data_IF_517807877616
#
_entry.id   IF_517807877616
#
_cell.length_a   1.000
_cell.length_b   1.000
_cell.length_c   1.000
_cell.angle_alpha   90.00
_cell.angle_beta   90.00
_cell.angle_gamma   90.00
#
_symmetry.space_group_name_H-M   'P 1'
#
loop_
_entity.id
_entity.type
_entity.pdbx_description
1 polymer ?
#
# COMPACT_ATOMS: atom_id res chain seq x y z
N UNK A 1 -23.20 14.37 -16.44
CA UNK A 1 -22.17 13.73 -15.90
C UNK A 1 -22.45 12.45 -15.86
N UNK A 2 -20.94 11.26 -15.76
CA UNK A 2 -21.39 10.03 -16.12
C UNK A 2 -22.34 9.31 -15.09
N UNK A 3 -22.47 8.01 -15.50
CA UNK A 3 -23.11 7.50 -14.25
C UNK A 3 -23.05 5.72 -14.43
N UNK A 4 -22.81 4.65 -13.55
CA UNK A 4 -22.82 3.55 -13.95
C UNK A 4 -23.65 2.86 -11.97
N UNK A 5 -24.07 1.79 -12.73
CA UNK A 5 -24.80 0.89 -11.87
C UNK A 5 -24.04 -0.11 -10.81
N UNK A 6 -24.87 -0.72 -9.65
CA UNK A 6 -24.43 -1.25 -9.02
C UNK A 6 -23.11 -2.76 -9.26
N UNK A 7 -23.75 -3.30 -10.41
CA UNK A 7 -23.30 -4.28 -10.95
C UNK A 7 -22.26 -3.69 -11.72
N UNK A 8 -22.10 -3.13 -12.88
CA UNK A 8 -21.33 -2.32 -13.61
C UNK A 8 -20.07 -2.08 -12.26
N UNK A 9 -20.58 -1.53 -11.28
CA UNK A 9 -19.03 -0.66 -10.26
C UNK A 9 -18.51 -1.94 -9.69
N UNK A 10 -19.37 -2.79 -9.23
CA UNK A 10 -19.27 -4.60 -8.87
C UNK A 10 -17.84 -4.84 -9.59
N UNK A 11 -18.44 -5.09 -11.31
CA UNK A 11 -17.68 -5.43 -11.84
C UNK A 11 -16.27 -4.86 -12.27
N UNK A 12 -16.46 -3.95 -11.96
CA UNK A 12 -15.10 -2.69 -12.48
C UNK A 12 -14.15 -3.04 -11.28
N UNK A 13 -14.62 -3.19 -9.67
CA UNK A 13 -14.12 -2.99 -8.89
C UNK A 13 -13.45 -5.04 -8.75
N UNK A 14 -14.01 -5.90 -8.87
CA UNK A 14 -13.89 -7.05 -9.08
C UNK A 14 -12.37 -7.26 -10.31
N UNK A 15 -12.50 -6.25 -11.24
CA UNK A 15 -11.44 -6.27 -12.38
C UNK A 15 -10.40 -5.81 -12.16
N UNK A 16 -10.09 -4.43 -11.66
CA UNK A 16 -9.10 -3.70 -10.82
C UNK A 16 -8.33 -4.24 -9.72
N UNK A 17 -9.24 -5.36 -8.44
CA UNK A 17 -8.49 -5.89 -7.98
C UNK A 17 -7.84 -7.19 -7.91
N UNK A 18 -8.05 -7.39 -9.92
CA UNK A 18 -7.47 -8.58 -10.24
C UNK A 18 -8.11 -9.94 -10.16
N UNK A 19 -9.32 -9.81 -9.76
CA UNK A 19 -10.08 -11.35 -9.66
C UNK A 19 -10.92 -11.72 -10.43
N UNK A 20 -11.07 -10.79 -11.61
CA UNK A 20 -11.15 -11.73 -12.93
C UNK A 20 -10.26 -11.80 -14.07
N UNK A 21 -10.72 -12.23 -14.94
CA UNK A 21 -9.33 -12.39 -16.02
C UNK A 21 -8.65 -11.41 -16.37
N UNK A 22 -7.00 -11.39 -15.73
CA UNK A 22 -5.84 -11.11 -16.06
C UNK A 22 -6.14 -10.24 -17.67
N UNK A 23 -6.80 -10.69 -18.85
CA UNK A 23 -6.91 -9.85 -19.95
C UNK A 23 -7.34 -8.54 -19.74
N UNK A 24 -8.59 -8.30 -18.54
CA UNK A 24 -9.29 -7.44 -18.73
C UNK A 24 -8.41 -6.13 -17.90
N UNK A 25 -7.29 -5.90 -17.56
CA UNK A 25 -6.58 -4.82 -16.93
C UNK A 25 -4.86 -5.27 -16.92
N UNK A 26 -4.69 -6.43 -17.45
CA UNK A 26 -3.64 -6.56 -18.21
C UNK A 26 -2.02 -7.46 -16.73
N UNK A 27 -3.04 -7.56 -15.69
CA UNK A 27 -2.22 -8.35 -14.48
C UNK A 27 -1.96 -9.04 -14.87
N UNK A 28 -0.84 -9.52 -14.00
CA UNK A 28 -0.05 -10.79 -13.99
C UNK A 28 -1.21 -12.07 -13.94
N UNK A 29 -1.29 -13.24 -14.84
CA UNK A 29 -1.75 -14.62 -14.27
C UNK A 29 -1.08 -15.29 -12.96
N UNK A 30 0.14 -15.10 -13.56
CA UNK A 30 0.84 -16.71 -12.60
C UNK A 30 2.25 -16.10 -11.97
N UNK A 31 2.13 -16.73 -11.08
CA UNK A 31 4.02 -16.70 -10.41
C UNK A 31 4.34 -17.94 -9.91
N UNK A 32 5.30 -18.69 -10.60
CA UNK A 32 5.84 -19.77 -10.12
C UNK A 32 7.16 -19.88 -9.16
N UNK A 33 7.11 -20.52 -8.03
CA UNK A 33 8.30 -19.94 -7.07
C UNK A 33 8.78 -18.95 -6.98
N UNK A 34 10.24 -18.87 -6.87
CA UNK A 34 10.48 -17.03 -6.27
C UNK A 34 11.83 -16.85 -7.67
N UNK A 35 11.21 -17.19 -8.68
CA UNK A 35 12.39 -16.73 -9.47
C UNK A 35 12.03 -14.90 -10.28
N UNK A 36 12.66 -14.02 -10.16
CA UNK A 36 12.65 -12.98 -11.39
C UNK A 36 11.58 -12.80 -11.99
N UNK A 37 10.70 -13.67 -12.76
CA UNK A 37 9.83 -13.76 -13.24
C UNK A 37 8.85 -13.58 -12.27
N UNK A 38 8.43 -14.40 -11.27
CA UNK A 38 7.90 -14.63 -10.16
C UNK A 38 7.36 -13.06 -9.42
N UNK A 39 8.96 -12.52 -8.96
CA UNK A 39 8.60 -11.19 -8.22
C UNK A 39 8.50 -10.17 -9.34
N UNK A 40 8.73 -10.30 -10.47
CA UNK A 40 8.03 -9.14 -11.24
C UNK A 40 6.43 -9.78 -11.36
N UNK A 41 6.18 -10.53 -11.16
CA UNK A 41 4.43 -10.74 -11.44
C UNK A 41 3.92 -10.10 -9.98
N UNK A 42 4.18 -10.59 -8.79
CA UNK A 42 3.96 -9.82 -7.35
C UNK A 42 4.15 -8.14 -7.74
N UNK A 43 5.33 -7.73 -8.18
CA UNK A 43 5.88 -6.42 -8.09
C UNK A 43 4.38 -5.57 -8.66
N UNK A 44 3.97 -5.89 -10.23
CA UNK A 44 2.93 -5.89 -10.54
C UNK A 44 1.30 -5.86 -9.98
N UNK A 45 1.46 -6.76 -9.17
CA UNK A 45 0.06 -6.89 -8.43
C UNK A 45 0.33 -5.68 -7.58
N UNK A 46 0.95 -5.77 -6.74
CA UNK A 46 1.28 -4.42 -6.09
C UNK A 46 1.56 -3.09 -6.11
N UNK A 47 2.00 -2.68 -7.54
CA UNK A 47 1.39 -1.47 -8.06
C UNK A 47 0.28 -1.29 -8.95
N UNK A 48 -0.43 -2.44 -9.20
CA UNK A 48 -1.86 -2.07 -9.74
C UNK A 48 -2.84 -1.66 -8.61
N UNK A 49 -2.15 -1.86 -7.10
CA UNK A 49 -2.90 -1.73 -6.25
C UNK A 49 -2.55 0.16 -5.53
N UNK A 50 -1.31 -0.03 -5.96
CA UNK A 50 -0.57 1.16 -5.39
C UNK A 50 0.06 0.75 -4.18
N UNK A 51 -0.45 -0.27 -3.04
CA UNK A 51 0.14 -0.52 -2.15
C UNK A 51 0.14 -1.90 -1.59
N UNK A 52 0.64 -2.65 -0.59
CA UNK A 52 0.20 -4.18 -0.30
C UNK A 52 0.39 -3.73 1.13
N UNK A 53 -0.77 -3.94 1.85
CA UNK A 53 -0.84 -3.85 3.63
C UNK A 53 -0.17 -4.87 4.09
N UNK A 54 0.97 -4.91 4.91
CA UNK A 54 1.73 -5.67 5.92
C UNK A 54 1.12 -5.55 7.19
N UNK A 55 0.16 -6.67 7.34
CA UNK A 55 -0.10 -6.86 8.88
C UNK A 55 0.70 -8.44 9.52
N UNK A 56 0.75 -8.11 10.93
CA UNK A 56 1.90 -9.15 11.59
C UNK A 56 0.76 -9.89 11.87
N UNK A 57 -0.82 -9.92 11.71
CA UNK A 57 -1.28 -11.28 12.54
C UNK A 57 -1.63 -11.80 11.46
N UNK A 58 -1.46 -13.47 11.38
CA UNK A 58 -1.54 -14.31 10.35
C UNK A 58 -3.34 -14.91 10.39
N UNK A 59 -4.10 -14.21 9.78
CA UNK A 59 -5.65 -14.96 9.72
C UNK A 59 -5.64 -16.00 8.67
N UNK A 60 -6.27 -17.09 8.78
CA UNK A 60 -6.27 -18.36 8.36
C UNK A 60 -4.68 -18.86 7.56
N UNK A 61 -3.96 -18.63 8.43
CA UNK A 61 -2.68 -19.57 8.66
C UNK A 61 -1.21 -19.18 7.88
N UNK A 62 -1.75 -17.75 6.93
CA UNK A 62 -1.18 -16.78 6.50
C UNK A 62 -1.23 -15.12 6.38
N UNK A 63 -0.28 -14.72 6.45
CA UNK A 63 0.09 -13.32 6.97
C UNK A 63 -1.06 -12.83 5.37
N UNK A 64 -1.61 -11.14 5.57
CA UNK A 64 -2.54 -11.11 4.52
C UNK A 64 -1.88 -10.75 3.33
N UNK A 65 -0.80 -10.00 3.15
CA UNK A 65 -0.03 -9.80 1.92
C UNK A 65 0.13 -10.83 1.29
N UNK A 66 0.48 -12.27 1.75
CA UNK A 66 1.03 -13.76 1.06
C UNK A 66 -0.80 -14.28 0.23
N UNK A 67 -2.12 -13.71 0.88
CA UNK A 67 -2.92 -14.45 0.85
C UNK A 67 -3.88 -13.18 -0.40
N UNK A 68 -3.66 -11.85 -0.55
CA UNK A 68 -3.48 -11.57 -1.48
C UNK A 68 -2.82 -11.53 -3.14
N UNK A 69 -1.61 -12.30 -2.59
CA UNK A 69 -1.07 -12.43 -3.99
C UNK A 69 -1.20 -14.07 -4.13
N UNK A 70 -1.68 -15.09 -3.82
CA UNK A 70 -1.84 -15.94 -3.73
C UNK A 70 -3.97 -16.36 -4.77
N UNK A 71 -4.71 -15.27 -4.22
CA UNK A 71 -5.74 -15.36 -4.87
C UNK A 71 -5.85 -14.71 -6.00
N UNK A 72 -4.78 -13.87 -6.93
CA UNK A 72 -4.13 -13.39 -7.74
C UNK A 72 -3.13 -13.68 -8.53
N UNK A 73 -2.26 -14.63 -8.16
CA UNK A 73 -1.15 -15.23 -8.95
C UNK A 73 -1.44 -17.07 -9.25
N UNK A 74 -1.70 -17.68 -10.45
CA UNK A 74 -1.49 -18.99 -10.19
C UNK A 74 -0.06 -19.72 -10.00
N UNK A 75 -0.46 -20.84 -9.31
CA UNK A 75 0.88 -21.10 -8.99
C UNK A 75 1.78 -20.47 -8.26
N UNK A 76 1.31 -19.80 -7.18
CA UNK A 76 1.97 -18.75 -5.83
C UNK A 76 2.57 -19.68 -5.13
N UNK A 77 3.70 -19.61 -5.18
CA UNK A 77 4.52 -20.26 -3.55
C UNK A 77 4.47 -18.85 -2.33
N UNK A 78 4.20 -19.35 -1.52
CA UNK A 78 4.52 -18.85 -0.31
C UNK A 78 5.81 -17.97 0.08
N UNK A 79 6.90 -19.28 -0.28
CA UNK A 79 8.28 -18.34 -0.02
C UNK A 79 8.39 -17.52 -0.65
N UNK A 80 7.51 -17.25 -1.98
CA UNK A 80 7.43 -15.68 -2.91
C UNK A 80 7.49 -14.56 -1.89
N UNK A 81 6.32 -14.42 -1.04
CA UNK A 81 5.89 -13.20 -0.53
C UNK A 81 6.89 -13.28 0.85
N UNK A 82 8.04 -14.01 1.40
CA UNK A 82 8.80 -13.81 2.17
C UNK A 82 10.13 -13.67 1.42
N UNK A 83 10.51 -13.79 -0.05
CA UNK A 83 11.69 -13.17 -0.71
C UNK A 83 10.78 -11.75 -1.11
N UNK A 84 10.03 -11.38 -0.86
CA UNK A 84 9.88 -10.25 -1.24
C UNK A 84 9.98 -8.82 -0.20
N UNK A 85 10.12 -9.36 1.32
CA UNK A 85 10.67 -8.88 2.08
C UNK A 85 12.53 -8.56 2.73
N UNK A 86 13.27 -9.19 1.51
CA UNK A 86 14.50 -8.89 1.35
C UNK A 86 15.00 -7.54 0.50
N UNK A 87 16.31 -7.17 1.15
CA UNK A 87 16.52 -6.23 0.31
C UNK A 87 16.80 -6.71 -1.35
N UNK A 88 16.62 -5.15 -2.03
CA UNK A 88 17.03 -5.04 -3.41
C UNK A 88 15.34 -4.90 -4.32
N UNK A 89 14.39 -5.61 -3.86
CA UNK A 89 13.60 -5.29 -4.45
C UNK A 89 12.60 -3.74 -4.89
N UNK A 90 12.60 -3.68 -5.48
CA UNK A 90 11.86 -2.07 -6.03
C UNK A 90 10.52 -1.61 -5.43
N UNK A 91 10.65 -1.88 -3.70
CA UNK A 91 9.84 -2.11 -2.94
C UNK A 91 10.60 -1.07 -2.05
N UNK A 92 9.20 -0.28 -0.82
CA UNK A 92 9.85 0.22 0.07
C UNK A 92 8.58 0.11 1.32
N UNK A 93 9.05 -0.18 2.55
CA UNK A 93 7.84 -0.07 3.51
C UNK A 93 7.93 1.33 3.95
N UNK A 94 6.28 1.83 4.01
CA UNK A 94 5.70 3.03 4.85
C UNK A 94 4.67 2.94 5.05
N UNK A 95 4.01 4.37 5.61
CA UNK A 95 3.33 4.40 5.89
C UNK A 95 1.90 5.35 4.12
N UNK A 96 1.20 3.54 4.09
CA UNK A 96 -0.28 3.93 3.01
C UNK A 96 -1.46 4.03 3.73
N UNK A 97 -2.05 2.98 3.62
CA UNK A 97 -3.02 2.82 4.64
C UNK A 97 -3.05 2.44 5.61
N UNK A 98 -2.10 1.40 6.36
CA UNK A 98 -1.28 1.37 7.40
C UNK A 98 0.14 1.19 7.03
N UNK A 99 0.92 0.01 7.92
CA UNK A 99 2.36 -0.31 7.15
C UNK A 99 2.26 -0.79 5.75
N UNK A 100 3.03 -0.43 5.09
CA UNK A 100 2.66 -1.08 3.94
C UNK A 100 4.17 -1.16 2.85
N UNK A 101 3.81 -2.34 2.10
CA UNK A 101 4.71 -1.96 0.67
C UNK A 101 4.19 -1.54 -0.64
N UNK A 102 4.89 -0.19 -0.67
CA UNK A 102 4.62 0.42 -1.41
C UNK A 102 5.80 -0.12 -2.84
N UNK A 103 5.68 0.48 -4.14
CA UNK A 103 6.56 0.45 -4.97
C UNK A 103 7.71 1.95 -4.84
N UNK A 104 8.72 1.64 -4.71
CA UNK A 104 9.92 2.08 -5.21
C UNK A 104 9.81 4.30 -5.47
N UNK A 105 9.14 3.99 -6.75
CA UNK A 105 8.85 5.62 -7.54
C UNK A 105 7.95 5.91 -6.50
N UNK A 106 7.33 5.74 -5.58
CA UNK A 106 6.57 6.44 -5.06
C UNK A 106 7.19 6.96 -3.94
N UNK A 107 8.39 6.61 -3.40
CA UNK A 107 8.98 7.12 -2.56
C UNK A 107 9.16 9.08 -2.62
N UNK A 108 9.60 9.47 -3.71
CA UNK A 108 9.19 10.88 -3.73
C UNK A 108 7.65 11.67 -3.26
N UNK A 109 6.70 11.12 -3.87
CA UNK A 109 5.41 11.04 -3.57
C UNK A 109 5.04 11.29 -2.10
N UNK A 110 5.64 10.56 -1.62
CA UNK A 110 5.48 10.41 0.39
C UNK A 110 6.36 11.86 0.83
N UNK A 111 7.27 12.58 0.01
CA UNK A 111 8.15 13.40 0.77
C UNK A 111 7.13 14.13 1.59
N UNK A 112 6.24 15.02 1.29
CA UNK A 112 4.97 15.85 1.99
C UNK A 112 4.63 14.97 3.60
N UNK A 113 4.53 13.58 3.45
CA UNK A 113 4.06 13.19 4.70
C UNK A 113 5.37 13.02 5.56
N UNK A 114 6.35 12.74 5.51
CA UNK A 114 7.79 12.40 5.86
C UNK A 114 7.92 13.43 6.36
N UNK A 115 7.91 14.87 6.01
CA UNK A 115 8.06 15.94 6.32
C UNK A 115 6.66 16.46 7.68
N UNK A 116 5.61 16.03 7.07
CA UNK A 116 4.56 16.34 8.34
C UNK A 116 4.78 15.63 9.59
N UNK A 117 5.42 14.04 9.47
CA UNK A 117 5.63 13.19 10.44
C UNK A 117 6.47 13.06 11.10
N UNK A 118 7.46 14.41 11.00
CA UNK A 118 8.16 15.48 12.28
C UNK A 118 7.20 15.45 13.43
N UNK A 119 6.07 15.55 13.45
CA UNK A 119 4.97 16.10 14.22
C UNK A 119 3.78 14.95 13.56
N UNK A 120 4.26 14.05 14.41
CA UNK A 120 3.22 12.55 13.80
C UNK A 120 2.19 12.52 14.31
N UNK A 121 0.93 12.22 14.33
CA UNK A 121 -0.53 11.93 14.41
C UNK A 121 -1.04 11.32 16.01
N UNK A 122 0.33 10.11 16.21
CA UNK A 122 -0.02 9.78 17.42
C UNK A 122 1.09 9.83 18.33
N UNK A 123 2.22 10.21 18.59
CA UNK A 123 3.22 10.42 19.32
C UNK A 123 3.78 12.42 19.32
N UNK A 124 3.36 12.78 18.51
CA UNK A 124 3.34 14.62 18.67
C UNK A 124 5.43 14.68 17.85
N UNK A 125 5.78 15.67 18.51
CA UNK A 125 7.55 15.60 18.03
C UNK A 125 8.13 14.99 18.84
N UNK A 126 8.17 13.75 18.65
CA UNK A 126 9.12 12.62 19.90
C UNK A 126 10.64 12.68 19.43
N UNK A 127 11.12 13.37 18.12
CA UNK A 127 12.31 13.23 17.39
C UNK A 127 13.00 14.50 18.57
N UNK A 128 12.40 16.16 18.34
CA UNK A 128 12.68 17.00 18.76
C UNK A 128 12.55 17.06 20.94
N UNK A 129 11.08 16.21 20.99
CA UNK A 129 11.75 16.21 22.40
C UNK A 129 12.89 15.60 23.25
N UNK A 130 13.45 14.38 22.40
CA UNK A 130 14.72 13.63 22.69
C UNK A 130 15.74 13.38 21.73
N UNK A 131 15.99 14.56 21.29
CA UNK A 131 17.23 14.68 20.29
C UNK A 131 18.47 13.87 20.55
N UNK A 132 18.79 14.00 21.56
CA UNK A 132 19.92 12.53 22.36
C UNK A 132 19.77 11.56 21.82
N UNK A 133 18.21 10.84 21.84
CA UNK A 133 17.95 9.41 21.69
C UNK A 133 18.06 9.52 20.29
N UNK A 134 17.63 10.41 19.68
CA UNK A 134 16.96 10.31 18.16
C UNK A 134 18.95 10.10 17.34
N UNK A 135 19.82 11.05 17.57
CA UNK A 135 21.14 11.28 17.27
C UNK A 135 21.85 10.01 17.35
N UNK A 136 21.78 9.89 19.20
CA UNK A 136 22.16 8.61 19.39
C UNK A 136 22.14 6.95 18.73
N UNK A 137 20.84 6.66 17.96
CA UNK A 137 20.23 5.98 17.51
C UNK A 137 20.56 5.61 16.30
N UNK A 138 20.43 6.85 15.26
CA UNK A 138 20.89 7.16 14.11
C UNK A 138 22.61 6.87 14.02
N UNK A 139 23.44 7.67 14.88
CA UNK A 139 24.81 7.25 15.11
C UNK A 139 25.24 5.88 15.06
N UNK A 140 24.35 5.13 15.82
CA UNK A 140 24.60 3.53 16.30
C UNK A 140 24.39 2.74 15.42
N UNK A 141 23.37 2.94 14.33
CA UNK A 141 22.98 2.74 13.13
C UNK A 141 23.72 2.46 12.21
N UNK A 142 24.62 4.03 11.85
CA UNK A 142 25.77 4.53 11.16
C UNK A 142 26.66 3.52 11.56
N UNK A 143 26.87 3.39 12.56
CA UNK A 143 28.33 2.53 12.77
C UNK A 143 28.40 1.24 13.12
N UNK A 144 26.93 0.45 13.53
CA UNK A 144 26.88 -0.91 13.80
C UNK A 144 26.27 -1.71 12.27
N UNK A 145 25.59 -0.56 11.62
CA UNK A 145 24.79 -1.42 10.64
C UNK A 145 23.29 -1.42 11.02
N UNK A 146 22.29 -2.42 10.17
CA UNK A 146 21.27 -2.14 10.47
C UNK A 146 20.73 -2.90 11.59
N UNK A 147 19.83 -2.15 12.48
CA UNK A 147 19.31 -2.92 14.13
C UNK A 147 18.11 -3.21 13.48
N UNK A 148 17.55 -4.97 14.19
CA UNK A 148 16.31 -4.90 14.47
C UNK A 148 15.75 -4.15 15.40
N UNK A 149 14.20 -4.62 15.21
CA UNK A 149 13.39 -4.25 16.21
C UNK A 149 14.04 -4.70 17.72
N UNK A 150 14.10 -5.55 17.76
CA UNK A 150 15.01 -6.26 19.46
C UNK A 150 15.86 -5.52 19.82
N UNK A 151 16.83 -5.07 18.33
CA UNK A 151 18.44 -5.00 19.02
C UNK A 151 18.55 -3.54 19.39
N UNK A 152 16.92 -2.50 19.36
CA UNK A 152 17.45 -1.26 19.94
C UNK A 152 17.58 -1.19 21.26
N UNK A 153 17.30 -1.85 22.21
CA UNK A 153 18.15 -2.13 23.15
C UNK A 153 20.05 -2.02 23.48
N UNK A 154 20.14 -0.97 24.06
CA UNK A 154 21.68 -0.79 24.35
C UNK A 154 22.33 -1.53 25.49
N UNK A 155 23.33 -2.06 25.35
CA UNK A 155 24.19 -2.94 26.22
C UNK A 155 23.88 -1.44 27.90
N UNK A 156 22.90 -1.61 28.71
CA UNK A 156 22.41 -1.18 29.92
C UNK A 156 21.30 -0.59 29.83
N UNK A 157 20.06 -1.03 28.94
CA UNK A 157 18.72 -0.36 29.34
C UNK A 157 18.57 -0.96 30.62
N UNK A 158 17.97 0.13 31.45
CA UNK A 158 17.36 -0.49 32.91
C UNK A 158 16.06 -1.23 33.25
N UNK A 159 15.50 -1.01 32.00
CA UNK A 159 13.82 -1.76 32.24
C UNK A 159 13.07 -1.70 30.54
N UNK A 160 12.39 -1.71 31.17
CA UNK A 160 10.60 -2.42 29.78
C UNK A 160 10.17 -0.77 29.23
N UNK A 161 10.44 0.17 30.57
CA UNK A 161 9.82 1.41 29.36
C UNK A 161 11.26 1.66 28.68
N UNK A 162 12.23 1.78 28.68
CA UNK A 162 13.79 2.14 28.20
C UNK A 162 13.04 1.37 26.24
N UNK A 163 12.11 0.33 26.01
CA UNK A 163 12.30 -0.34 25.22
C UNK A 163 11.26 0.05 23.93
N UNK A 164 9.87 0.58 25.26
CA UNK A 164 8.95 0.74 24.38
C UNK A 164 9.38 2.23 23.53
N UNK A 165 10.15 3.25 24.45
CA UNK A 165 10.59 4.49 23.98
C UNK A 165 11.45 3.89 22.58
N UNK A 166 12.24 3.96 23.03
CA UNK A 166 13.75 3.32 21.70
C UNK A 166 12.98 2.74 20.55
N UNK A 167 11.62 1.36 20.82
CA UNK A 167 11.08 1.59 19.25
C UNK A 167 10.29 2.22 18.79
N UNK A 168 9.65 2.92 19.53
CA UNK A 168 8.75 4.45 19.44
C UNK A 168 9.87 5.21 18.50
N UNK A 169 10.93 5.63 19.18
CA UNK A 169 11.90 6.55 18.57
C UNK A 169 12.37 5.89 16.72
N UNK A 170 12.53 4.65 16.87
CA UNK A 170 12.85 4.37 15.84
C UNK A 170 11.81 4.15 14.42
N UNK A 171 10.64 4.01 15.22
CA UNK A 171 9.32 3.94 14.59
C UNK A 171 9.54 5.84 14.03
N UNK A 172 9.27 6.95 14.86
CA UNK A 172 9.48 8.27 14.86
C UNK A 172 10.19 8.42 13.43
N UNK A 173 11.65 8.35 13.86
CA UNK A 173 13.00 8.29 12.62
C UNK A 173 12.46 7.83 11.23
N UNK A 174 11.83 6.27 11.26
CA UNK A 174 11.67 6.10 10.09
C UNK A 174 10.20 6.63 9.29
N UNK A 175 9.16 7.09 10.14
CA UNK A 175 8.31 8.27 9.83
C UNK A 175 8.27 9.30 9.31
N UNK A 176 9.53 9.97 9.79
CA UNK A 176 10.04 10.70 9.03
C UNK A 176 11.12 10.84 7.95
N UNK A 177 11.59 9.71 7.82
CA UNK A 177 12.11 9.11 6.39
C UNK A 177 13.68 9.71 7.00
N UNK A 178 13.74 9.75 8.17
CA UNK A 178 15.77 9.70 8.61
C UNK A 178 16.16 7.86 8.35
N UNK A 179 15.11 7.29 9.04
CA UNK A 179 15.52 5.70 8.46
C UNK A 179 14.31 5.17 7.85
N UNK A 180 14.99 3.91 6.87
CA UNK A 180 14.24 3.09 6.44
C UNK A 180 14.05 1.52 6.97
N UNK A 181 13.03 1.04 6.19
CA UNK A 181 13.18 -0.41 6.62
C UNK A 181 13.90 -1.15 5.26
N UNK A 182 14.55 -1.93 5.61
CA UNK A 182 15.50 -2.48 4.74
C UNK A 182 15.41 -3.94 4.53
N UNK A 183 14.46 -4.69 5.54
CA UNK A 183 13.80 -5.58 5.33
C UNK A 183 13.24 -6.33 6.39
N UNK A 184 12.89 -7.90 6.52
CA UNK A 184 12.10 -8.08 7.96
C UNK A 184 12.55 -9.49 8.20
N UNK A 185 13.42 -9.37 9.24
CA UNK A 185 13.72 -10.22 9.56
C UNK A 185 12.84 -11.20 10.28
N UNK A 186 11.97 -12.52 11.04
CA UNK A 186 11.09 -12.95 11.12
C UNK A 186 9.75 -12.58 11.05
N UNK A 187 9.38 -11.40 9.75
CA UNK A 187 8.66 -10.59 10.22
C UNK A 187 8.65 -8.90 10.96
N UNK A 188 9.81 -9.26 11.86
CA UNK A 188 10.27 -7.77 12.67
C UNK A 188 10.89 -6.74 11.14
N UNK A 189 10.68 -5.57 11.81
CA UNK A 189 11.27 -4.56 11.04
C UNK A 189 12.93 -4.48 11.05
N UNK A 190 14.00 -4.48 10.33
CA UNK A 190 15.26 -3.72 10.15
C UNK A 190 15.46 -2.70 9.95
N UNK A 191 15.85 -1.68 10.78
CA UNK A 191 16.40 -0.72 10.50
C UNK A 191 17.63 -0.46 10.10
N UNK A 192 17.72 0.97 8.67
CA UNK A 192 18.63 1.15 8.35
C UNK A 192 18.68 2.76 7.77
N UNK A 193 19.90 3.03 7.78
CA UNK A 193 19.74 4.78 7.29
C UNK A 193 18.84 4.83 5.82
N UNK A 194 18.46 5.69 5.49
CA UNK A 194 17.64 6.23 4.47
C UNK A 194 18.19 6.03 3.23
N UNK A 195 19.49 6.67 3.49
CA UNK A 195 20.45 6.56 1.82
C UNK A 195 20.80 5.24 2.01
N UNK A 196 21.23 4.52 2.66
CA UNK A 196 21.73 3.13 2.85
C UNK A 196 20.55 1.65 1.90
N UNK A 197 19.28 2.12 2.28
CA UNK A 197 18.09 1.66 1.49
C UNK A 197 17.35 2.08 0.35
N UNK A 198 17.09 3.18 0.19
CA UNK A 198 16.79 4.54 -0.68
C UNK A 198 17.45 4.70 -1.55
N UNK A 199 17.76 3.94 -2.80
CA UNK A 199 18.36 4.76 -4.44
C UNK A 199 18.41 6.35 -4.64
N UNK A 200 19.52 6.98 -4.22
CA UNK A 200 19.50 8.74 -4.80
C UNK A 200 18.73 9.12 -5.62
N UNK A 201 18.26 8.22 -6.46
CA UNK A 201 17.50 8.79 -8.22
C UNK A 201 15.65 8.73 -7.33
N UNK A 202 15.35 8.56 -6.36
CA UNK A 202 14.19 8.40 -5.75
C UNK A 202 14.31 8.87 -4.48
N UNK A 203 15.61 9.69 -4.02
CA UNK A 203 15.04 10.42 -2.77
C UNK A 203 15.19 11.99 -2.97
N UNK A 204 15.92 12.11 -3.79
CA UNK A 204 16.40 13.90 -4.62
C UNK A 204 14.97 14.41 -4.94
N UNK A 205 14.36 13.66 -5.53
CA UNK A 205 13.22 13.89 -6.57
C UNK A 205 11.91 14.29 -5.73
N UNK A 206 11.58 15.10 -4.45
CA UNK A 206 10.78 15.17 -4.08
C UNK A 206 9.64 15.83 -4.48
N UNK A 207 8.21 15.48 -5.11
CA UNK A 207 7.64 16.12 -5.38
C UNK A 207 6.31 17.25 -4.49
N UNK A 208 6.21 17.93 -5.11
CA UNK A 208 5.40 19.37 -4.71
C UNK A 208 4.21 18.69 -4.14
N UNK A 209 3.78 18.89 -2.92
CA UNK A 209 2.41 18.42 -1.93
C UNK A 209 1.55 18.06 -3.43
N UNK A 210 0.48 19.20 -3.73
CA UNK A 210 -0.26 19.68 -4.78
C UNK A 210 -0.32 18.30 -5.90
N UNK A 211 1.05 17.98 -6.34
CA UNK A 211 1.64 16.99 -7.63
C UNK A 211 1.46 15.30 -6.63
N UNK A 212 1.68 15.44 -5.61
CA UNK A 212 1.73 14.18 -4.84
C UNK A 212 0.06 13.82 -4.22
N UNK A 213 -0.55 14.65 -4.33
CA UNK A 213 -1.81 14.84 -3.94
C UNK A 213 -2.48 14.23 -5.07
N UNK A 214 -2.20 14.86 -6.38
CA UNK A 214 -2.61 14.25 -7.69
C UNK A 214 -2.46 12.94 -7.79
N UNK A 215 -1.09 12.56 -7.73
CA UNK A 215 -0.73 11.41 -7.86
C UNK A 215 -1.32 10.21 -7.38
N UNK A 216 -1.84 10.39 -5.79
CA UNK A 216 -2.03 9.78 -5.07
C UNK A 216 -3.48 9.28 -5.03
N UNK A 217 -4.45 10.16 -5.32
CA UNK A 217 -5.81 10.33 -5.82
C UNK A 217 -5.90 9.35 -7.21
N UNK A 218 -5.42 9.68 -8.43
CA UNK A 218 -5.18 9.04 -9.45
C UNK A 218 -4.76 7.73 -9.09
N UNK A 219 -3.98 7.49 -8.14
CA UNK A 219 -3.60 5.92 -8.07
C UNK A 219 -4.59 5.06 -7.50
N UNK A 220 -5.73 5.67 -5.98
CA UNK A 220 -6.03 4.93 -5.56
C UNK A 220 -7.31 5.04 -6.62
N UNK A 221 -8.00 5.79 -7.61
CA UNK A 221 -8.81 5.50 -8.31
C UNK A 221 -8.67 4.45 -9.44
N UNK A 222 -7.29 4.06 -9.35
CA UNK A 222 -6.72 3.35 -10.39
C UNK A 222 -7.50 1.92 -10.04
N UNK A 223 -6.87 1.86 -8.97
CA UNK A 223 -7.20 0.56 -7.95
C UNK A 223 -8.86 0.28 -7.19
N UNK A 224 -9.57 1.12 -7.19
CA UNK A 224 -10.81 1.29 -6.79
C UNK A 224 -11.18 1.18 -8.47
N UNK A 225 -11.18 1.53 -9.21
CA UNK A 225 -12.21 1.66 -10.78
C UNK A 225 -12.86 3.11 -10.69
N UNK A 226 -13.57 3.01 -9.54
CA UNK A 226 -14.95 4.01 -9.62
C UNK A 226 -14.78 4.00 -7.64
N UNK A 227 -14.51 5.66 -7.04
CA UNK A 227 -14.14 5.60 -5.84
C UNK A 227 -15.36 7.03 -5.65
N UNK A 228 -15.58 7.52 -4.33
CA UNK A 228 -15.87 8.76 -4.14
C UNK A 228 -14.93 9.47 -3.54
N UNK A 229 -14.90 10.62 -2.88
CA UNK A 229 -13.21 11.52 -2.57
C UNK A 229 -13.30 10.65 -1.32
N UNK A 230 -14.55 10.51 -0.48
CA UNK A 230 -14.14 9.88 0.97
C UNK A 230 -13.53 8.74 0.74
N UNK A 231 -13.45 7.71 -0.16
CA UNK A 231 -12.90 6.11 -0.51
C UNK A 231 -11.47 6.62 -0.64
N UNK A 232 -11.12 7.61 -1.49
CA UNK A 232 -9.90 8.13 -1.99
C UNK A 232 -9.53 8.90 -0.88
N UNK A 233 -9.58 9.72 -0.39
CA UNK A 233 -8.83 10.27 1.21
C UNK A 233 -8.87 9.28 1.98
N UNK A 234 -9.98 8.07 2.39
CA UNK A 234 -9.49 6.86 3.04
C UNK A 234 -8.30 6.19 2.76
N UNK A 235 -8.37 5.71 1.50
CA UNK A 235 -6.99 4.78 0.75
C UNK A 235 -5.57 5.23 1.27
N UNK A 236 -5.58 6.56 1.36
CA UNK A 236 -4.43 7.13 1.65
C UNK A 236 -4.09 7.41 2.90
N UNK A 237 -5.05 8.09 3.77
CA UNK A 237 -5.52 8.26 4.84
C UNK A 237 -4.59 9.57 4.89
N UNK A 238 -5.27 10.55 3.71
CA UNK A 238 -4.99 12.28 3.98
C UNK A 238 -5.93 12.76 4.70
N UNK A 239 -5.69 13.09 6.04
CA UNK A 239 -6.16 13.97 6.93
C UNK A 239 -6.31 14.61 6.95
N UNK A 240 -7.21 15.93 7.21
CA UNK A 240 -6.51 17.28 7.60
C UNK A 240 -6.17 18.06 5.84
N UNK A 241 -6.73 17.50 4.88
CA UNK A 241 -5.91 18.14 3.72
C UNK A 241 -7.49 18.62 2.74
N UNK A 242 -8.14 18.61 3.05
CA UNK A 242 -9.79 18.97 2.67
C UNK A 242 -9.76 19.83 1.22
N UNK A 243 -9.06 20.86 1.30
CA UNK A 243 -9.13 21.84 0.26
C UNK A 243 -7.81 21.83 -0.88
N UNK A 244 -6.53 20.88 -0.32
CA UNK A 244 -5.60 20.70 -1.35
C UNK A 244 -6.21 19.53 -2.17
N UNK A 245 -7.05 18.60 -1.70
CA UNK A 245 -7.58 17.91 -1.97
C UNK A 245 -8.47 18.65 -3.03
N UNK A 246 -9.68 18.88 -3.07
CA UNK A 246 -10.24 19.43 -4.16
C UNK A 246 -9.80 20.48 -5.07
N UNK A 247 -8.71 20.84 -4.63
CA UNK A 247 -7.61 21.39 -5.85
C UNK A 247 -7.13 20.21 -6.52
N UNK A 248 -6.65 19.27 -5.99
CA UNK A 248 -6.04 18.14 -6.87
C UNK A 248 -6.79 17.84 -7.57
N UNK A 249 -8.40 17.63 -7.27
CA UNK A 249 -9.10 16.53 -8.08
C UNK A 249 -9.63 17.46 -9.38
N UNK A 250 -9.63 18.79 -9.16
CA UNK A 250 -10.18 19.69 -9.90
C UNK A 250 -9.22 19.87 -11.12
N UNK A 251 -7.82 19.84 -10.76
CA UNK A 251 -6.75 19.96 -12.03
C UNK A 251 -6.96 18.26 -12.59
N UNK A 252 -7.07 17.21 -11.69
CA UNK A 252 -6.94 15.83 -12.61
C UNK A 252 -8.45 16.33 -13.56
N UNK A 253 -9.59 16.77 -13.04
CA UNK A 253 -10.42 17.05 -13.97
C UNK A 253 -9.79 17.81 -15.16
N UNK A 254 -9.89 18.52 -14.85
CA UNK A 254 -8.95 20.00 -16.26
C UNK A 254 -7.78 18.83 -17.55
N UNK A 255 -7.18 18.14 -16.18
CA UNK A 255 -6.16 17.52 -17.38
C UNK A 255 -6.97 16.49 -18.40
N UNK A 256 -8.30 15.82 -17.89
CA UNK A 256 -9.16 14.73 -18.77
C UNK A 256 -8.67 13.83 -18.02
N UNK A 257 -7.93 13.25 -16.58
CA UNK A 257 -7.36 12.32 -16.25
C UNK A 257 -8.99 11.34 -15.06
N UNK A 258 -9.10 12.07 -14.90
CA UNK A 258 -10.48 11.77 -14.11
C UNK A 258 -12.24 12.10 -14.59
N UNK A 259 -13.28 12.12 -14.18
CA UNK A 259 -14.43 12.30 -14.57
C UNK A 259 -15.52 12.09 -13.37
N UNK A 260 -16.14 13.03 -13.25
CA UNK A 260 -17.55 12.83 -12.26
C UNK A 260 -18.41 11.89 -12.84
N UNK A 261 -18.30 10.75 -11.68
CA UNK A 261 -19.45 9.75 -12.17
C UNK A 261 -20.66 9.25 -11.04
N UNK A 262 -22.18 9.35 -11.31
CA UNK A 262 -22.23 8.73 -10.19
C UNK A 262 -22.64 7.44 -10.45
N UNK A 263 -22.64 6.86 -9.12
CA UNK A 263 -23.02 5.13 -8.87
C UNK A 263 -24.85 5.59 -8.55
N UNK A 264 -25.63 4.94 -9.48
CA UNK A 264 -26.85 4.78 -9.42
C UNK A 264 -26.98 3.30 -8.62
N UNK A 265 -28.04 3.35 -7.28
CA UNK A 265 -28.24 2.02 -6.71
C UNK A 265 -29.29 1.83 -7.22
N UNK A 266 -30.06 0.28 -6.45
CA UNK A 266 -31.22 -0.11 -7.06
C UNK A 266 -32.40 0.49 -6.53
N UNK A 267 -32.26 1.44 -6.10
CA UNK A 267 -33.37 2.52 -5.35
C UNK A 267 -33.70 3.52 -6.34
N UNK A 268 -32.70 3.65 -7.26
CA UNK A 268 -32.43 4.78 -7.84
C UNK A 268 -31.63 6.16 -7.26
N UNK A 269 -31.03 5.91 -6.03
CA UNK A 269 -30.12 6.98 -5.53
C UNK A 269 -28.75 6.82 -5.80
N UNK A 270 -27.97 8.35 -6.18
CA UNK A 270 -26.91 8.61 -6.75
C UNK A 270 -25.86 9.08 -5.65
N UNK A 271 -24.75 8.37 -5.83
CA UNK A 271 -23.99 8.62 -4.96
C UNK A 271 -22.70 8.95 -5.84
N UNK A 272 -22.90 10.31 -6.03
CA UNK A 272 -21.50 11.38 -6.14
C UNK A 272 -19.92 10.64 -6.48
N UNK A 273 -19.09 10.26 -7.62
CA UNK A 273 -17.61 10.04 -7.11
C UNK A 273 -16.99 10.24 -8.46
N UNK A 274 -16.30 9.62 -8.80
CA UNK A 274 -14.87 9.46 -10.10
C UNK A 274 -14.38 8.31 -10.72
N UNK A 275 -14.32 8.29 -11.83
CA UNK A 275 -13.88 7.30 -12.54
C UNK A 275 -12.90 8.03 -13.72
N UNK A 276 -11.84 7.15 -14.17
CA UNK A 276 -11.06 7.47 -14.98
C UNK A 276 -11.84 7.30 -16.45
N UNK A 277 -11.57 7.98 -17.80
CA UNK A 277 -12.14 7.70 -18.72
C UNK A 277 -11.76 6.29 -19.62
N UNK A 278 -10.76 5.85 -19.18
CA UNK A 278 -10.24 4.21 -19.75
C UNK A 278 -11.12 3.08 -19.23
N UNK A 279 -11.79 3.58 -17.51
CA UNK A 279 -12.29 2.58 -16.77
C UNK A 279 -13.84 2.54 -16.82
N UNK A 280 -14.33 3.90 -17.59
CA UNK A 280 -16.25 3.57 -18.44
C UNK A 280 -15.72 2.83 -19.62
N UNK A 281 -14.75 3.15 -20.28
CA UNK A 281 -14.85 1.82 -21.82
C UNK A 281 -14.38 0.58 -21.11
N UNK A 282 -13.70 0.09 -19.77
CA UNK A 282 -13.57 -1.21 -19.22
C UNK A 282 -15.03 -1.54 -18.41
N UNK A 283 -15.98 -0.80 -18.39
CA UNK A 283 -17.30 -0.98 -17.70
C UNK A 283 -18.19 -1.54 -18.86
N UNK A 284 -17.85 -0.95 -20.33
CA UNK A 284 -18.53 -1.74 -21.22
C UNK A 284 -18.37 -2.84 -21.68
N UNK A 285 -16.74 -2.83 -22.19
CA UNK A 285 -16.20 -4.71 -22.11
C UNK A 285 -17.34 -5.35 -21.30
N UNK A 286 -16.89 -4.83 -19.75
CA UNK A 286 -17.32 -5.67 -18.67
C UNK A 286 -18.69 -6.42 -18.86
N UNK A 287 -19.49 -5.43 -19.34
CA UNK A 287 -20.89 -5.60 -19.65
C UNK A 287 -21.32 -7.15 -20.15
N UNK A 288 -20.29 -7.79 -21.01
CA UNK A 288 -20.49 -8.84 -22.10
C UNK A 288 -19.93 -10.55 -20.93
N UNK A 289 -19.37 -10.06 -19.15
CA UNK A 289 -18.93 -10.87 -18.85
C UNK A 289 -20.25 -11.89 -18.45
N UNK A 290 -20.50 -12.84 -18.62
CA UNK A 290 -21.23 -13.79 -17.80
C UNK A 290 -20.52 -14.00 -16.80
N UNK A 291 -21.30 -14.65 -15.60
CA UNK A 291 -21.15 -15.20 -14.04
C UNK A 291 -20.80 -16.25 -14.57
N UNK A 292 -19.93 -17.01 -14.07
CA UNK A 292 -19.62 -18.40 -13.75
C UNK A 292 -20.54 -19.22 -13.54
N UNK A 293 -21.46 -20.07 -14.30
CA UNK A 293 -22.54 -20.86 -13.53
C UNK A 293 -21.81 -21.49 -12.66
N UNK A 294 -21.88 -21.86 -11.10
CA UNK A 294 -21.35 -22.38 -10.18
C UNK A 294 -22.17 -23.55 -10.39
N UNK A 295 -21.10 -24.72 -11.54
CA UNK A 295 -20.98 -26.59 -11.60
C UNK A 295 -20.49 -26.58 -9.59
N UNK A 296 -21.59 -26.87 -8.94
CA UNK A 296 -21.83 -26.91 -7.66
C UNK A 296 -20.96 -28.27 -7.59
N UNK A 297 -19.40 -27.72 -6.62
CA UNK A 297 -18.80 -28.34 -6.36
C UNK A 297 -19.19 -27.97 -4.35
N UNK A 298 -19.87 -29.30 -4.26
CA UNK A 298 -20.21 -29.66 -3.21
C UNK A 298 -18.45 -29.59 -2.68
N UNK A 299 -18.47 -29.10 -1.70
CA UNK A 299 -17.41 -29.14 -0.38
C UNK A 299 -18.29 -30.45 0.18
N UNK A 300 -18.01 -31.61 0.61
CA UNK A 300 -18.62 -32.61 1.24
C UNK A 300 -17.19 -32.46 2.68
N UNK A 301 -18.11 -31.65 3.58
CA UNK A 301 -17.39 -31.21 5.08
C UNK A 301 -17.66 -32.51 5.53
N UNK A 302 -17.01 -33.66 5.35
CA UNK A 302 -16.62 -34.91 6.16
C UNK A 302 -16.90 -34.63 7.89
N UNK A 303 -18.07 -33.88 8.10
CA UNK A 303 -17.82 -34.88 9.97
C UNK A 303 -18.14 -35.48 10.77
N UNK A 304 -16.60 -36.25 10.72
CA UNK A 304 -16.25 -37.39 11.37
C UNK A 304 -17.23 -37.94 12.80
N UNK A 305 -18.08 -37.97 12.89
CA UNK A 305 -18.76 -38.32 14.45
C UNK A 305 -17.67 -39.34 15.01
N UNK A 306 -16.87 -38.67 16.31
CA UNK A 306 -16.36 -40.11 17.05
C UNK A 306 -16.70 -39.32 18.24
#
# INVERSE_FOLDING_TARGET
>A
METINLTQARRLALARAGLLKPEWTGMPRRATGVTRRARQAAHRVIQGFGYLQLDTVAVAGARSHAIVLLSRLEGFDPALAEALLQPGEPLFEYWGHEACWLPIKLFPVFAFRRKAFQQHPWWGDLIGQHPRMAENLTHRIREEGPLRSLDLEGRGSRGWWDLKIAKRMATALWSAGVLAIRERANFQRVYDLTERVIPACWRENALAKGDALEHLLLLGLQGHGWATTGTLVQTWRLRNEGEAIRAALARLVDKGAIVACALVDDDGRRLPGWVRPQDLELVDRLQRVRPRKDRGHRFGIGIARG
#
